data_IF_393124559323
#
_entry.id   IF_393124559323
#
_cell.length_a   1.000
_cell.length_b   1.000
_cell.length_c   1.000
_cell.angle_alpha   90.00
_cell.angle_beta   90.00
_cell.angle_gamma   90.00
#
_symmetry.space_group_name_H-M   'P 1'
#
loop_
_entity.id
_entity.type
_entity.pdbx_description
1 polymer ?
#
# COMPACT_ATOMS: atom_id res chain seq x y z
N UNK A 1 -1.56 -24.99 2.59
CA UNK A 1 -1.55 -24.98 1.37
C UNK A 1 -2.47 -25.99 0.58
N UNK A 2 -3.20 -25.88 -0.18
CA UNK A 2 -4.03 -26.60 -0.78
C UNK A 2 -3.85 -26.81 -2.12
N UNK A 3 -3.63 -27.79 -3.02
CA UNK A 3 -3.72 -28.70 -4.19
C UNK A 3 -4.72 -29.32 -5.37
N UNK A 4 -5.23 -28.78 -5.94
CA UNK A 4 -6.10 -29.72 -6.98
C UNK A 4 -4.72 -30.22 -7.85
N UNK A 5 -5.30 -31.66 -8.14
CA UNK A 5 -4.48 -32.68 -9.50
C UNK A 5 -5.04 -32.62 -10.36
N UNK A 6 -5.56 -32.07 -11.97
CA UNK A 6 -5.90 -32.83 -13.16
C UNK A 6 -4.90 -34.12 -13.25
N UNK A 7 -6.40 -35.03 -12.95
CA UNK A 7 -6.51 -36.78 -13.48
C UNK A 7 -6.82 -36.81 -14.74
N UNK A 8 -6.02 -37.66 -15.30
CA UNK A 8 -5.89 -37.67 -16.84
C UNK A 8 -6.91 -39.22 -17.50
N UNK A 9 -7.46 -39.55 -18.04
CA UNK A 9 -8.03 -40.93 -18.57
C UNK A 9 -9.04 -40.12 -19.16
N UNK A 10 -10.24 -41.19 -18.50
CA UNK A 10 -11.99 -40.52 -18.77
C UNK A 10 -12.08 -39.97 -17.56
N UNK A 11 -11.53 -39.40 -16.36
CA UNK A 11 -12.07 -39.03 -15.66
C UNK A 11 -11.71 -37.53 -15.87
N UNK A 12 -10.84 -36.48 -16.16
CA UNK A 12 -10.84 -35.23 -17.38
C UNK A 12 -11.17 -34.26 -16.15
N UNK A 13 -11.27 -34.46 -14.58
CA UNK A 13 -11.00 -33.45 -13.84
C UNK A 13 -10.09 -33.46 -12.68
N UNK A 14 -10.24 -32.24 -12.30
CA UNK A 14 -9.14 -31.79 -10.67
C UNK A 14 -9.78 -32.49 -9.47
N UNK A 15 -8.92 -33.14 -8.83
CA UNK A 15 -9.19 -33.75 -7.40
C UNK A 15 -8.28 -32.86 -6.91
N UNK A 16 -8.93 -31.93 -5.67
CA UNK A 16 -7.78 -32.21 -4.22
C UNK A 16 -7.35 -32.78 -3.38
N UNK A 17 -5.91 -33.01 -3.33
CA UNK A 17 -5.18 -33.38 -2.77
C UNK A 17 -5.29 -33.57 -1.20
N UNK A 18 -5.26 -34.40 -0.42
CA UNK A 18 -4.79 -35.79 -0.94
C UNK A 18 -5.46 -36.59 -1.05
N UNK A 19 -5.74 -37.33 -1.77
CA UNK A 19 -6.88 -38.89 -2.44
C UNK A 19 -5.89 -40.08 -2.78
N UNK A 20 -6.54 -40.77 -2.65
CA UNK A 20 -6.01 -42.66 -2.85
C UNK A 20 -6.63 -42.98 -3.93
N UNK A 21 -6.57 -44.53 -4.58
CA UNK A 21 -7.28 -45.27 -5.33
C UNK A 21 -8.02 -44.32 -6.33
N UNK A 22 -7.82 -43.04 -6.75
CA UNK A 22 -8.75 -42.57 -7.41
C UNK A 22 -8.07 -43.14 -9.34
N UNK A 23 -9.84 -44.19 -9.51
CA UNK A 23 -9.18 -44.24 -11.09
C UNK A 23 -9.35 -43.41 -12.02
N UNK A 24 -8.46 -43.38 -13.06
CA UNK A 24 -8.79 -42.11 -14.27
C UNK A 24 -10.06 -42.69 -14.77
N UNK A 25 -10.92 -43.77 -14.76
CA UNK A 25 -12.00 -44.34 -15.29
C UNK A 25 -11.29 -44.66 -17.26
N UNK A 26 -10.02 -45.31 -17.15
CA UNK A 26 -9.31 -45.62 -18.29
C UNK A 26 -9.08 -46.97 -18.20
N UNK A 27 -9.48 -48.20 -18.98
CA UNK A 27 -9.54 -49.53 -19.11
C UNK A 27 -7.96 -49.78 -19.73
N UNK A 28 -7.01 -48.66 -20.12
CA UNK A 28 -6.48 -49.02 -21.00
C UNK A 28 -5.11 -49.57 -20.34
N UNK A 29 -4.36 -50.68 -20.90
CA UNK A 29 -3.35 -51.16 -19.97
C UNK A 29 -1.85 -50.53 -20.09
N UNK A 30 -2.20 -49.57 -20.52
CA UNK A 30 -0.88 -48.55 -20.80
C UNK A 30 0.34 -48.58 -19.34
N UNK A 31 1.41 -48.94 -20.23
CA UNK A 31 2.04 -48.93 -19.17
C UNK A 31 2.83 -50.66 -18.78
N UNK A 32 2.08 -51.57 -19.39
CA UNK A 32 2.29 -52.65 -18.52
C UNK A 32 3.34 -53.52 -20.05
N UNK A 33 4.06 -52.71 -20.66
CA UNK A 33 4.93 -53.10 -21.84
C UNK A 33 6.15 -52.10 -22.32
N UNK A 34 7.21 -52.46 -22.48
CA UNK A 34 8.16 -51.47 -22.66
C UNK A 34 8.25 -51.09 -24.28
N UNK A 35 7.84 -49.51 -23.77
CA UNK A 35 7.11 -48.54 -24.66
C UNK A 35 7.68 -47.18 -24.02
N UNK A 36 7.11 -46.04 -24.85
CA UNK A 36 6.94 -44.88 -24.58
C UNK A 36 5.51 -44.89 -24.12
N UNK A 37 5.13 -44.55 -23.03
CA UNK A 37 3.81 -44.54 -22.51
C UNK A 37 4.05 -43.23 -21.70
N UNK A 38 3.42 -42.01 -22.33
CA UNK A 38 2.96 -40.50 -21.62
C UNK A 38 1.88 -40.60 -20.35
N UNK A 39 2.70 -40.08 -19.58
CA UNK A 39 1.38 -39.90 -18.32
C UNK A 39 1.29 -38.78 -18.22
N UNK A 40 0.40 -37.99 -18.17
CA UNK A 40 -0.03 -36.51 -18.09
C UNK A 40 -0.99 -36.11 -17.03
N UNK A 41 -1.04 -37.58 -15.69
CA UNK A 41 -1.77 -36.66 -14.71
C UNK A 41 -0.87 -36.27 -13.56
N UNK A 42 -1.38 -34.94 -13.06
CA UNK A 42 -0.26 -34.20 -12.43
C UNK A 42 0.77 -33.18 -13.12
N UNK A 43 0.50 -33.37 -14.51
CA UNK A 43 0.97 -31.88 -15.84
C UNK A 43 0.56 -30.92 -15.32
N UNK A 44 -1.06 -30.74 -15.02
CA UNK A 44 -1.77 -29.34 -14.63
C UNK A 44 -2.33 -29.57 -13.12
N UNK A 45 -2.08 -28.56 -12.61
CA UNK A 45 -3.20 -28.57 -11.29
C UNK A 45 -3.10 -26.90 -10.97
N UNK A 46 -3.99 -26.95 -9.47
CA UNK A 46 -4.39 -25.46 -8.93
C UNK A 46 -3.39 -25.52 -7.85
N UNK A 47 -3.19 -24.51 -7.54
CA UNK A 47 -2.63 -24.29 -5.63
C UNK A 47 -3.65 -22.82 -5.16
N UNK A 48 -3.70 -23.21 -4.04
CA UNK A 48 -4.08 -21.89 -2.64
C UNK A 48 -3.50 -22.25 -2.02
N UNK A 49 -3.10 -21.02 -1.42
CA UNK A 49 -1.74 -20.32 -0.69
C UNK A 49 -3.01 -19.99 0.80
N UNK A 50 -2.89 -20.13 1.88
CA UNK A 50 -3.73 -19.44 3.00
C UNK A 50 -1.78 -18.66 3.93
N UNK A 51 -2.24 -17.34 4.05
CA UNK A 51 -1.50 -16.76 5.05
C UNK A 51 -1.76 -16.98 6.47
N UNK A 52 -1.17 -17.46 6.91
CA UNK A 52 -1.82 -17.76 8.65
C UNK A 52 -1.75 -16.98 9.70
N UNK A 53 -0.58 -16.52 9.18
CA UNK A 53 0.52 -14.92 10.17
C UNK A 53 0.38 -14.03 8.90
N UNK A 54 0.11 -13.08 9.19
CA UNK A 54 0.29 -12.04 8.60
C UNK A 54 2.00 -11.84 8.58
N UNK A 55 2.60 -10.87 7.50
CA UNK A 55 4.35 -10.85 7.90
C UNK A 55 4.41 -9.40 7.25
N UNK A 56 5.11 -8.77 6.93
CA UNK A 56 6.18 -7.75 6.61
C UNK A 56 6.75 -7.86 5.63
N UNK A 57 6.44 -6.85 3.75
CA UNK A 57 7.61 -7.28 2.71
C UNK A 57 7.57 -7.99 2.18
N UNK A 58 8.29 -9.05 1.81
CA UNK A 58 8.57 -10.43 1.20
C UNK A 58 8.75 -11.64 1.94
N UNK A 59 8.02 -12.67 1.54
CA UNK A 59 8.21 -13.98 2.21
C UNK A 59 8.46 -14.77 0.93
N UNK A 60 9.97 -15.26 0.66
CA UNK A 60 10.74 -16.01 0.03
C UNK A 60 9.59 -17.63 0.04
N UNK A 61 9.51 -18.24 -0.71
CA UNK A 61 9.42 -19.61 -0.55
C UNK A 61 10.32 -20.44 -1.16
N UNK A 62 11.44 -20.88 -0.48
CA UNK A 62 12.57 -21.76 -1.52
C UNK A 62 11.44 -23.20 -2.06
N UNK A 63 12.51 -23.60 -3.00
CA UNK A 63 11.95 -24.72 -3.74
C UNK A 63 11.63 -25.98 -2.20
N UNK A 64 10.23 -26.19 -2.75
CA UNK A 64 9.49 -26.83 -1.53
C UNK A 64 9.00 -28.29 -2.31
N UNK A 65 8.68 -29.33 -2.00
CA UNK A 65 7.73 -30.25 -2.29
C UNK A 65 6.70 -29.99 -1.97
N UNK A 66 5.67 -29.60 -2.34
CA UNK A 66 4.20 -29.76 -2.18
C UNK A 66 3.53 -31.01 -2.18
N UNK A 67 4.03 -31.89 -3.10
CA UNK A 67 2.84 -33.30 -3.90
C UNK A 67 4.11 -34.24 -4.03
N UNK A 68 3.78 -35.63 -3.85
CA UNK A 68 3.83 -36.79 -4.38
C UNK A 68 2.75 -37.77 -4.63
N UNK A 69 2.70 -37.83 -6.46
CA UNK A 69 1.91 -38.19 -7.11
C UNK A 69 2.50 -39.84 -7.67
N UNK A 70 1.44 -40.86 -6.67
CA UNK A 70 1.45 -42.34 -7.16
C UNK A 70 0.77 -43.23 -8.11
N UNK A 71 1.00 -43.61 -8.73
CA UNK A 71 -0.18 -44.33 -9.41
C UNK A 71 0.02 -46.15 -9.23
N UNK A 72 -0.94 -46.79 -9.65
CA UNK A 72 -1.06 -48.31 -9.29
C UNK A 72 -2.08 -49.03 -10.50
N UNK A 73 -1.95 -50.00 -10.85
CA UNK A 73 -2.95 -50.96 -11.37
C UNK A 73 -3.93 -51.85 -10.07
N UNK A 74 -3.17 -51.95 -9.43
CA UNK A 74 -3.86 -52.01 -7.93
C UNK A 74 -4.13 -51.58 -7.05
N UNK A 75 -5.56 -51.45 -6.62
CA UNK A 75 -6.08 -50.91 -5.57
C UNK A 75 -5.19 -50.83 -4.19
N UNK A 76 -4.64 -50.05 -3.24
CA UNK A 76 -3.76 -50.19 -1.98
C UNK A 76 -2.48 -50.64 -2.27
N UNK A 77 -2.01 -50.79 -3.35
CA UNK A 77 -0.51 -50.85 -3.31
C UNK A 77 0.02 -50.32 -4.70
N UNK A 78 0.91 -49.53 -4.19
CA UNK A 78 1.83 -48.78 -4.39
C UNK A 78 3.38 -48.68 -3.99
N UNK A 79 3.96 -48.46 -4.87
CA UNK A 79 5.47 -48.27 -4.75
C UNK A 79 5.84 -47.35 -4.26
N UNK A 80 7.17 -47.67 -2.84
CA UNK A 80 7.50 -45.83 -2.20
C UNK A 80 7.80 -44.76 -2.73
N UNK A 81 8.18 -45.27 -4.37
CA UNK A 81 9.03 -43.96 -4.96
C UNK A 81 7.45 -43.86 -6.09
N UNK A 82 7.39 -42.08 -6.12
CA UNK A 82 6.47 -41.81 -6.98
C UNK A 82 6.78 -41.47 -7.87
N UNK A 83 5.83 -41.38 -8.90
CA UNK A 83 5.67 -41.22 -10.10
C UNK A 83 5.91 -40.05 -10.79
N UNK A 84 6.07 -39.25 -10.02
CA UNK A 84 6.18 -37.68 -10.29
C UNK A 84 6.12 -37.07 -9.06
N UNK A 85 6.97 -35.76 -8.37
CA UNK A 85 7.21 -34.85 -7.24
C UNK A 85 6.90 -33.66 -7.84
N UNK A 86 6.10 -32.40 -7.12
CA UNK A 86 5.86 -31.58 -7.70
C UNK A 86 6.23 -30.48 -6.63
N UNK A 87 7.23 -29.84 -6.66
CA UNK A 87 7.98 -28.81 -6.05
C UNK A 87 7.28 -27.21 -6.25
N UNK A 88 7.45 -26.29 -5.60
CA UNK A 88 6.63 -25.15 -5.59
C UNK A 88 7.98 -23.97 -5.08
N UNK A 89 8.35 -22.88 -5.81
CA UNK A 89 8.88 -21.46 -4.96
C UNK A 89 8.74 -20.61 -5.80
N UNK A 90 9.26 -19.28 -5.12
CA UNK A 90 8.74 -18.03 -5.45
C UNK A 90 8.27 -16.72 -4.33
N UNK A 91 7.97 -16.14 -4.27
CA UNK A 91 8.12 -15.03 -3.43
C UNK A 91 6.31 -14.32 -3.30
N UNK A 92 5.79 -13.98 -1.87
CA UNK A 92 4.73 -13.15 -1.91
C UNK A 92 5.44 -11.70 -1.67
N UNK A 93 4.90 -10.86 -1.83
CA UNK A 93 5.14 -9.21 -1.35
C UNK A 93 3.41 -8.86 -0.90
N UNK A 94 4.12 -8.01 -0.19
CA UNK A 94 2.73 -7.40 0.87
C UNK A 94 2.50 -6.10 0.63
N UNK A 95 2.00 -4.82 -0.26
CA UNK A 95 1.66 -3.97 0.03
C UNK A 95 1.73 -3.00 0.98
N UNK A 96 2.69 -2.16 1.33
CA UNK A 96 3.11 -1.36 2.46
C UNK A 96 1.97 -0.05 1.67
N UNK A 97 1.54 0.54 3.04
CA UNK A 97 0.54 1.72 3.03
C UNK A 97 -0.10 1.99 4.53
N UNK A 98 -0.26 3.41 4.26
CA UNK A 98 -1.10 4.64 5.39
C UNK A 98 -2.13 5.32 4.77
N UNK A 99 -3.22 5.31 5.54
CA UNK A 99 -4.42 5.64 5.29
C UNK A 99 -4.66 6.75 6.54
N UNK A 100 -5.00 8.23 6.77
CA UNK A 100 -6.20 8.96 7.03
C UNK A 100 -6.79 8.51 8.07
N UNK A 101 -6.59 8.75 9.05
CA UNK A 101 -7.82 8.09 10.48
C UNK A 101 -9.11 9.19 9.61
N UNK A 102 -10.38 8.04 9.45
CA UNK A 102 -11.60 8.33 8.97
C UNK A 102 -12.37 9.83 10.27
N UNK A 103 -12.74 10.27 9.72
CA UNK A 103 -13.08 11.44 10.43
C UNK A 103 -12.33 12.84 10.58
N UNK A 104 -11.49 12.48 9.79
CA UNK A 104 -10.68 13.91 10.15
C UNK A 104 -11.06 14.95 8.74
N UNK A 105 -12.03 15.53 8.73
CA UNK A 105 -12.19 16.97 8.02
C UNK A 105 -11.33 17.50 7.93
N UNK A 106 -10.30 17.72 6.54
CA UNK A 106 -9.13 18.93 6.51
C UNK A 106 -9.66 19.83 5.98
N UNK A 107 -11.00 20.44 6.21
CA UNK A 107 -11.12 22.00 5.99
C UNK A 107 -10.68 22.89 7.15
N UNK A 108 -9.56 24.33 6.46
CA UNK A 108 -9.06 24.94 7.54
C UNK A 108 -9.77 26.06 7.06
N UNK A 109 -9.99 26.92 8.00
CA UNK A 109 -10.94 28.18 7.88
C UNK A 109 -9.99 29.02 8.62
N UNK A 110 -9.46 29.72 7.68
CA UNK A 110 -8.51 31.21 8.12
C UNK A 110 -9.66 31.92 8.57
N UNK A 111 -10.63 32.25 7.96
CA UNK A 111 -11.83 33.05 8.45
C UNK A 111 -11.84 34.83 7.68
N UNK A 112 -12.37 35.60 8.33
CA UNK A 112 -12.20 36.61 7.67
C UNK A 112 -11.21 37.85 8.00
N UNK A 113 -10.50 38.62 7.01
CA UNK A 113 -9.52 39.40 7.27
C UNK A 113 -10.32 41.11 6.88
N UNK A 114 -9.37 41.77 7.36
CA UNK A 114 -9.56 43.33 6.21
C UNK A 114 -8.45 43.34 4.97
N UNK A 115 -8.49 43.66 4.22
CA UNK A 115 -7.60 43.72 3.16
C UNK A 115 -6.33 44.58 3.50
N UNK A 116 -6.32 45.28 4.89
CA UNK A 116 -5.71 46.19 5.25
C UNK A 116 -4.32 45.40 6.31
N UNK A 117 -5.08 44.09 6.36
CA UNK A 117 -4.32 43.18 7.34
C UNK A 117 -3.21 42.47 6.42
N UNK A 118 -3.35 42.58 5.22
CA UNK A 118 -2.25 41.83 4.46
C UNK A 118 -1.44 43.24 3.88
N UNK A 119 -1.93 44.15 4.20
CA UNK A 119 -1.06 45.76 3.16
C UNK A 119 0.47 45.33 3.87
N UNK A 120 1.21 46.32 2.98
CA UNK A 120 2.57 46.09 3.45
C UNK A 120 3.25 44.60 4.30
N UNK A 121 2.96 43.51 3.61
CA UNK A 121 3.61 42.26 4.72
C UNK A 121 3.72 40.95 3.90
N UNK A 122 4.59 41.42 2.60
CA UNK A 122 5.25 40.71 1.75
C UNK A 122 5.84 39.31 2.48
N UNK A 123 5.28 37.94 2.30
CA UNK A 123 6.02 36.94 3.02
C UNK A 123 5.44 36.39 4.30
N UNK A 124 4.65 37.56 4.86
CA UNK A 124 4.32 37.31 6.56
C UNK A 124 2.81 36.91 6.54
N UNK A 125 2.34 36.50 7.81
CA UNK A 125 1.19 36.34 8.09
C UNK A 125 0.54 37.59 8.06
N UNK A 126 -0.96 37.36 7.91
CA UNK A 126 -1.90 38.67 7.84
C UNK A 126 -1.96 38.93 9.39
N UNK A 127 -2.16 40.12 9.50
CA UNK A 127 -2.45 41.10 10.68
C UNK A 127 -3.72 39.96 11.57
N UNK A 128 -3.44 39.70 12.58
CA UNK A 128 -4.38 38.93 13.34
C UNK A 128 -4.62 37.77 13.46
N UNK A 129 -4.13 37.01 12.07
CA UNK A 129 -4.27 35.78 12.20
C UNK A 129 -3.71 34.91 12.69
N UNK A 130 -4.38 33.72 13.11
CA UNK A 130 -4.13 32.93 13.71
C UNK A 130 -3.70 31.88 12.86
N UNK A 131 -2.65 30.68 13.80
CA UNK A 131 -2.44 29.51 13.20
C UNK A 131 -3.10 28.53 13.51
N UNK A 132 -3.71 27.90 12.60
CA UNK A 132 -4.50 26.59 12.75
C UNK A 132 -3.87 25.65 12.72
N UNK A 133 -3.86 24.88 13.93
CA UNK A 133 -2.59 23.97 13.90
C UNK A 133 -3.98 22.70 14.47
N UNK A 134 -3.67 21.46 13.54
CA UNK A 134 -3.85 20.44 13.44
C UNK A 134 -3.34 19.02 13.80
N UNK A 135 -3.50 18.02 14.40
CA UNK A 135 -2.85 16.43 14.58
C UNK A 135 -3.73 15.74 13.77
N UNK A 136 -2.63 15.71 12.79
CA UNK A 136 -2.65 14.06 11.78
C UNK A 136 -2.59 12.85 12.27
N UNK A 137 -3.40 11.85 11.91
CA UNK A 137 -3.12 10.51 12.45
C UNK A 137 -3.60 9.46 11.32
N UNK A 138 -2.42 8.93 10.77
CA UNK A 138 -2.59 7.57 10.06
C UNK A 138 -2.28 6.48 10.25
N UNK A 139 -3.34 5.03 9.85
CA UNK A 139 -3.38 3.97 9.94
C UNK A 139 -2.53 3.56 8.76
N UNK A 140 -1.50 3.23 9.18
CA UNK A 140 -0.28 2.18 8.64
C UNK A 140 -0.42 0.91 8.40
N UNK A 141 -0.04 -0.21 7.74
CA UNK A 141 -0.40 -1.25 7.19
C UNK A 141 0.76 -1.71 6.72
N UNK A 142 1.83 -2.95 7.24
CA UNK A 142 2.71 -3.78 6.45
C UNK A 142 3.66 -2.84 6.25
N UNK A 143 4.34 -2.00 7.68
CA UNK A 143 5.45 -1.14 7.70
C UNK A 143 6.20 -1.67 8.60
N UNK A 144 7.92 -1.93 8.31
CA UNK A 144 8.73 -2.61 9.21
C UNK A 144 9.26 -1.01 10.31
N UNK A 145 9.56 -2.03 11.43
CA UNK A 145 10.55 -1.16 12.28
C UNK A 145 11.37 -0.38 11.84
N UNK A 146 11.67 0.73 11.75
CA UNK A 146 12.85 1.50 11.66
C UNK A 146 12.55 2.63 10.20
N UNK A 147 11.39 1.77 9.27
CA UNK A 147 10.65 2.35 8.05
C UNK A 147 10.58 4.01 8.56
N UNK A 148 10.98 5.08 7.85
CA UNK A 148 10.48 5.95 7.86
C UNK A 148 9.08 6.90 7.40
N UNK A 149 8.15 7.01 7.78
CA UNK A 149 6.84 7.69 6.99
C UNK A 149 7.38 9.90 7.26
N UNK A 150 6.91 10.36 5.77
CA UNK A 150 7.15 11.50 5.36
C UNK A 150 5.88 11.79 5.09
N UNK A 151 5.52 13.24 5.46
CA UNK A 151 4.74 13.67 4.64
C UNK A 151 5.31 15.25 3.98
N UNK A 152 4.45 15.41 2.55
CA UNK A 152 4.21 16.39 1.93
C UNK A 152 3.01 16.91 1.46
N UNK A 153 3.17 18.36 0.73
CA UNK A 153 2.39 18.63 0.18
C UNK A 153 2.47 18.94 -1.43
N UNK A 154 1.30 18.35 -2.00
CA UNK A 154 0.91 18.71 -3.83
C UNK A 154 0.15 19.71 -3.72
N UNK A 155 -0.09 21.07 -4.50
CA UNK A 155 -0.80 21.70 -4.88
C UNK A 155 -0.26 22.86 -5.68
N UNK A 156 -1.46 23.87 -6.46
CA UNK A 156 -1.10 24.87 -7.21
C UNK A 156 -0.07 25.93 -6.37
N UNK A 157 1.55 26.18 -6.37
CA UNK A 157 2.03 27.50 -5.33
C UNK A 157 1.44 28.46 -6.23
N UNK A 158 1.67 29.26 -5.14
CA UNK A 158 0.87 31.27 -5.75
C UNK A 158 2.06 31.68 -6.75
N UNK A 159 1.71 31.94 -7.82
CA UNK A 159 2.36 32.47 -8.26
C UNK A 159 3.92 34.12 -7.95
N UNK A 160 3.44 34.28 -6.69
CA UNK A 160 4.18 35.93 -6.69
C UNK A 160 5.30 34.98 -5.27
N UNK A 161 5.18 33.80 -4.27
CA UNK A 161 5.88 32.98 -3.32
C UNK A 161 5.56 32.09 -3.53
N UNK A 162 6.42 31.18 -4.16
CA UNK A 162 6.24 29.78 -4.52
C UNK A 162 6.23 28.83 -3.03
N UNK A 163 6.62 29.53 -2.08
CA UNK A 163 6.34 28.53 -0.83
C UNK A 163 4.69 28.59 -0.04
N UNK A 164 4.00 29.49 -0.66
CA UNK A 164 2.31 29.17 -0.38
C UNK A 164 1.81 28.62 -1.50
N UNK A 165 1.15 27.90 -1.03
CA UNK A 165 -0.48 27.94 -1.55
C UNK A 165 -1.00 28.76 -2.22
N UNK A 166 -1.82 28.33 -3.70
CA UNK A 166 -2.63 29.34 -4.40
C UNK A 166 -4.06 29.80 -3.91
N UNK A 167 -4.78 30.39 -3.71
CA UNK A 167 -6.27 30.65 -3.03
C UNK A 167 -6.92 31.07 -3.85
N UNK A 168 -6.67 31.54 -5.50
CA UNK A 168 -7.15 31.76 -6.55
C UNK A 168 -7.19 33.60 -6.37
N UNK A 169 -6.13 34.29 -5.51
CA UNK A 169 -5.55 35.83 -5.44
C UNK A 169 -4.24 35.79 -5.28
N UNK A 170 -3.86 36.50 -6.20
CA UNK A 170 -2.23 36.86 -6.65
C UNK A 170 -1.51 37.10 -5.11
N UNK A 171 -2.23 38.03 -4.19
CA UNK A 171 -1.85 38.76 -3.31
C UNK A 171 -1.91 38.17 -1.43
N UNK A 172 -2.50 37.14 -1.94
CA UNK A 172 -2.86 36.45 -0.52
C UNK A 172 -2.59 34.78 -1.12
N UNK A 173 -1.54 34.04 -0.09
CA UNK A 173 -1.64 32.09 -0.23
C UNK A 173 -2.23 32.01 1.41
N UNK A 174 -2.25 30.48 1.37
CA UNK A 174 -1.92 29.72 2.20
C UNK A 174 -0.28 29.05 2.52
N UNK A 175 0.05 28.91 3.58
CA UNK A 175 1.52 28.60 4.02
C UNK A 175 1.26 27.37 4.99
N UNK A 176 1.55 25.98 4.84
CA UNK A 176 1.31 25.01 5.81
C UNK A 176 2.87 24.44 6.36
N UNK A 177 2.99 24.88 8.02
CA UNK A 177 3.97 24.40 8.59
C UNK A 177 3.88 23.00 9.07
N UNK A 178 4.88 22.10 9.12
CA UNK A 178 5.13 20.99 9.89
C UNK A 178 5.47 21.02 10.97
N UNK A 179 5.22 19.66 12.08
CA UNK A 179 5.94 19.66 13.31
C UNK A 179 7.34 20.16 13.52
N UNK A 180 8.28 20.07 13.21
CA UNK A 180 9.76 20.63 12.35
C UNK A 180 9.87 21.97 12.21
N UNK A 181 8.87 22.63 12.16
CA UNK A 181 9.02 24.41 11.96
C UNK A 181 9.17 24.61 10.79
N UNK A 182 9.22 23.67 9.54
CA UNK A 182 9.87 24.07 8.36
C UNK A 182 7.95 23.93 7.36
N UNK A 183 8.16 25.18 6.67
CA UNK A 183 6.89 25.14 5.20
C UNK A 183 7.65 23.81 4.49
N UNK A 184 5.86 23.30 4.45
CA UNK A 184 5.88 22.21 3.55
C UNK A 184 5.56 23.08 2.52
N UNK A 185 6.67 23.15 1.26
CA UNK A 185 6.30 23.80 0.22
C UNK A 185 6.08 22.98 -1.08
N UNK A 186 4.71 23.28 -1.46
CA UNK A 186 3.90 22.83 -2.11
C UNK A 186 4.89 22.11 -3.80
N UNK A 187 4.91 20.72 -3.67
CA UNK A 187 5.00 20.10 -5.11
C UNK A 187 7.14 19.97 -4.60
N UNK A 188 7.65 20.51 -3.44
CA UNK A 188 8.97 20.21 -2.87
C UNK A 188 9.42 18.95 -2.77
N UNK A 189 9.97 18.20 -3.35
CA UNK A 189 10.42 16.80 -3.17
C UNK A 189 11.44 16.83 -1.99
N UNK A 190 12.46 17.88 -1.53
CA UNK A 190 13.69 17.82 -0.56
C UNK A 190 12.98 18.24 0.41
N UNK A 191 11.32 19.11 0.61
CA UNK A 191 10.80 19.45 2.36
C UNK A 191 9.71 18.73 2.75
N UNK A 192 9.95 18.13 3.64
CA UNK A 192 9.12 17.03 4.17
C UNK A 192 8.93 16.94 6.11
N UNK A 193 7.96 16.77 6.24
CA UNK A 193 7.60 16.42 7.91
C UNK A 193 7.90 14.60 8.14
N UNK A 194 8.81 14.46 8.83
CA UNK A 194 8.91 13.11 9.40
C UNK A 194 7.74 12.88 10.44
N UNK A 195 6.50 11.62 10.33
CA UNK A 195 6.10 11.45 11.00
C UNK A 195 6.47 10.59 12.39
N UNK A 196 6.22 10.76 13.68
CA UNK A 196 5.88 9.85 14.42
C UNK A 196 5.22 8.50 14.21
N UNK A 197 6.25 7.45 14.36
CA UNK A 197 5.82 6.10 13.99
C UNK A 197 5.86 5.41 14.87
N UNK A 198 4.54 4.75 15.49
CA UNK A 198 4.48 4.07 17.10
C UNK A 198 5.33 2.21 16.47
N UNK A 199 5.41 2.03 17.73
CA UNK A 199 5.38 0.29 17.77
C UNK A 199 4.31 -0.13 16.93
N UNK A 200 4.29 -1.47 16.55
CA UNK A 200 3.35 -2.13 16.45
C UNK A 200 2.08 -2.64 17.48
N UNK A 201 0.75 -2.41 16.88
CA UNK A 201 -0.09 -2.76 17.42
C UNK A 201 -0.59 -4.22 17.21
N UNK A 202 -0.36 -4.57 16.34
CA UNK A 202 -0.66 -6.14 15.93
C UNK A 202 0.86 -6.14 14.85
N UNK A 203 0.79 -7.39 14.31
CA UNK A 203 1.40 -8.27 13.49
C UNK A 203 2.32 -7.55 11.93
N UNK A 204 1.06 -6.23 11.80
CA UNK A 204 1.42 -5.82 10.62
C UNK A 204 0.80 -4.27 10.87
N UNK A 205 0.39 -4.21 11.79
CA UNK A 205 -0.33 -2.18 12.21
C UNK A 205 0.01 -1.70 13.03
N UNK A 206 0.29 -0.05 12.51
CA UNK A 206 0.85 0.72 13.31
C UNK A 206 0.10 1.87 12.83
N UNK A 207 0.39 3.02 13.91
CA UNK A 207 -0.02 4.35 13.98
C UNK A 207 1.08 4.97 13.57
N UNK A 208 0.96 6.43 12.30
CA UNK A 208 2.17 7.40 12.23
C UNK A 208 0.99 8.54 12.52
N UNK A 209 1.80 9.54 12.81
CA UNK A 209 0.94 10.94 13.65
C UNK A 209 2.27 12.38 13.46
N UNK A 210 1.57 13.10 12.84
CA UNK A 210 2.07 14.34 12.86
C UNK A 210 1.32 15.74 13.21
N UNK A 211 2.09 17.17 13.93
CA UNK A 211 0.82 17.96 13.45
C UNK A 211 1.13 18.89 12.63
N UNK A 212 0.19 19.63 11.73
CA UNK A 212 0.37 21.04 11.17
C UNK A 212 -0.15 21.98 11.33
N UNK A 213 0.39 22.95 11.07
CA UNK A 213 0.07 24.33 11.34
C UNK A 213 -0.55 25.39 9.70
N UNK A 214 -1.60 25.74 9.87
CA UNK A 214 -1.74 26.68 8.31
C UNK A 214 -2.00 27.85 8.99
N UNK A 215 -1.94 28.86 7.81
CA UNK A 215 -2.17 30.00 8.28
C UNK A 215 -2.08 31.14 6.43
N UNK A 216 -2.97 31.93 6.89
CA UNK A 216 -2.78 33.16 5.61
C UNK A 216 -1.50 34.04 5.38
N UNK A 217 -1.22 34.26 4.30
CA UNK A 217 0.11 35.17 4.13
C UNK A 217 -0.27 36.23 3.20
N UNK A 218 0.09 37.03 3.19
CA UNK A 218 0.32 38.33 1.73
C UNK A 218 1.49 37.95 0.96
N UNK A 219 1.40 37.67 -0.20
CA UNK A 219 2.71 36.97 -1.23
C UNK A 219 2.85 38.39 -1.74
N UNK A 220 2.13 39.35 -2.10
CA UNK A 220 3.24 40.84 -2.59
C UNK A 220 3.37 41.52 -1.68
N UNK A 221 2.87 41.72 -0.84
CA UNK A 221 2.51 42.90 0.24
C UNK A 221 1.73 43.93 -0.26
N UNK A 222 0.47 43.72 -0.91
CA UNK A 222 -0.41 45.05 -1.65
C UNK A 222 -1.56 44.41 -0.91
N UNK A 223 -2.53 45.56 -0.83
CA UNK A 223 -3.85 45.19 -0.93
C UNK A 223 -4.59 44.30 -1.50
N UNK A 224 -5.34 43.43 -1.24
CA UNK A 224 -5.78 42.10 -1.58
C UNK A 224 -7.11 43.05 -2.33
N UNK A 225 -7.74 42.30 -3.40
CA UNK A 225 -9.06 42.41 -3.59
C UNK A 225 -9.93 41.62 -2.83
N UNK A 226 -10.98 42.44 -2.69
CA UNK A 226 -12.28 42.18 -1.08
C UNK A 226 -12.96 40.93 -2.08
N UNK A 227 -13.75 39.76 -1.30
CA UNK A 227 -13.76 38.54 -2.04
C UNK A 227 -13.61 36.98 -0.63
N UNK A 228 -13.99 36.17 -1.71
CA UNK A 228 -14.13 34.78 -0.73
C UNK A 228 -13.15 34.18 -1.83
N UNK A 229 -12.01 33.31 -0.99
CA UNK A 229 -10.84 32.77 -1.60
C UNK A 229 -11.33 31.09 -0.74
N UNK A 230 -10.47 30.23 -1.99
CA UNK A 230 -10.44 29.05 -1.12
C UNK A 230 -8.51 28.39 -2.35
N UNK A 231 -8.27 27.61 -1.40
CA UNK A 231 -7.31 26.62 -1.76
C UNK A 231 -7.27 25.64 -1.72
N UNK A 232 -6.42 24.89 -2.59
CA UNK A 232 -6.42 23.13 -2.84
C UNK A 232 -5.26 22.47 -2.63
N UNK A 233 -4.94 21.85 -1.31
CA UNK A 233 -3.58 21.11 -1.66
C UNK A 233 -3.97 19.74 -1.03
N UNK A 234 -2.84 18.50 -1.80
CA UNK A 234 -3.45 17.50 -1.38
C UNK A 234 -2.20 16.89 -0.47
N UNK A 235 -2.27 15.95 0.56
CA UNK A 235 -1.33 15.52 1.49
C UNK A 235 -1.10 14.45 0.40
N UNK A 236 0.41 14.01 0.68
CA UNK A 236 1.32 12.87 0.25
C UNK A 236 1.72 12.18 1.36
N UNK A 237 2.39 10.83 1.51
CA UNK A 237 2.73 10.31 2.22
C UNK A 237 3.64 9.22 1.26
N UNK A 238 5.22 9.71 1.78
CA UNK A 238 6.07 8.91 1.62
C UNK A 238 6.85 7.35 2.28
N UNK A 239 7.13 6.54 2.13
CA UNK A 239 7.64 5.74 2.98
C UNK A 239 8.84 5.48 2.49
N UNK A 240 9.93 5.43 3.63
CA UNK A 240 11.46 5.20 3.12
C UNK A 240 12.25 4.32 4.11
#
# INVERSE_FOLDING_TARGET
ISVDVWVQGHYQDYKTAPFSNLDNLSAARAGCNVGDVRFTTGSKGKLSLYINHPFVGELQIPSTKILDLFGTHKVDVYNASPLASVYLSGSIIVPQGCELSSGSTLEIPFGEFKATDFKDRKGQVAKNATKFTKELQFKCTNISDGVKIFLRIEGTPNANDSNAIDMGNPDIGAIIEGANGKILVPNDASVNQELSVSGLVDDTHRTASTTISAYPISTTGKLPAAGDFEGIATMRIDVE
#
